data_IF_614854364974
#
_entry.id   IF_614854364974
#
_cell.length_a   1.000
_cell.length_b   1.000
_cell.length_c   1.000
_cell.angle_alpha   90.00
_cell.angle_beta   90.00
_cell.angle_gamma   90.00
#
_symmetry.space_group_name_H-M   'P 1'
#
loop_
_entity.id
_entity.type
_entity.pdbx_description
1 polymer ?
#
# COMPACT_ATOMS: atom_id res chain seq x y z
N UNK A 1 -8.74 26.30 -7.86
CA UNK A 1 -8.54 25.41 -7.20
C UNK A 1 -7.83 24.69 -5.71
N UNK A 2 -6.28 25.90 -5.74
CA UNK A 2 -5.35 25.23 -4.55
C UNK A 2 -6.05 26.46 -4.04
N UNK A 3 -6.71 27.74 -4.32
CA UNK A 3 -6.60 28.67 -3.62
C UNK A 3 -8.18 28.63 -3.00
N UNK A 4 -9.10 27.58 -3.13
CA UNK A 4 -9.75 27.25 -2.21
C UNK A 4 -9.54 26.35 -0.78
N UNK A 5 -8.71 26.02 -1.31
CA UNK A 5 -7.69 24.96 0.26
C UNK A 5 -7.27 26.09 0.95
N UNK A 6 -6.48 27.41 0.36
CA UNK A 6 -5.97 28.24 0.81
C UNK A 6 -6.86 29.33 2.16
N UNK A 7 -8.26 29.36 1.30
CA UNK A 7 -9.46 30.05 2.41
C UNK A 7 -9.52 29.60 3.37
N UNK A 8 -9.60 28.26 3.45
CA UNK A 8 -9.80 26.68 4.78
C UNK A 8 -9.38 27.73 5.53
N UNK A 9 -7.96 27.74 5.75
CA UNK A 9 -7.65 28.24 7.01
C UNK A 9 -7.80 29.71 7.82
N UNK A 10 -8.75 30.04 7.27
CA UNK A 10 -9.24 31.53 7.56
C UNK A 10 -10.93 31.21 8.09
N UNK A 11 -11.44 30.39 7.99
CA UNK A 11 -13.15 29.97 8.14
C UNK A 11 -13.07 30.01 9.52
N UNK A 12 -13.85 30.92 10.64
CA UNK A 12 -14.48 30.65 11.47
C UNK A 12 -15.23 29.35 12.03
N UNK A 13 -14.87 28.39 12.32
CA UNK A 13 -15.73 26.97 12.72
C UNK A 13 -17.13 27.35 13.25
N UNK A 14 -17.76 28.01 12.61
CA UNK A 14 -18.94 27.97 13.51
C UNK A 14 -20.40 28.19 11.88
N UNK A 15 -19.77 27.72 10.52
CA UNK A 15 -20.55 27.71 9.46
C UNK A 15 -21.18 26.45 9.61
N UNK A 16 -22.50 26.46 9.60
CA UNK A 16 -23.61 25.54 9.12
C UNK A 16 -23.29 24.84 8.28
N UNK A 17 -23.15 25.44 6.95
CA UNK A 17 -23.20 25.31 5.56
C UNK A 17 -21.88 24.32 4.84
N UNK A 18 -20.67 24.43 5.82
CA UNK A 18 -19.77 23.81 5.70
C UNK A 18 -19.71 22.21 6.01
N UNK A 19 -20.47 21.65 7.06
CA UNK A 19 -21.30 20.42 7.58
C UNK A 19 -22.34 20.04 6.64
N UNK A 20 -23.61 21.23 6.22
CA UNK A 20 -24.29 20.83 4.98
C UNK A 20 -23.80 20.40 4.37
N UNK A 21 -22.38 20.80 3.33
CA UNK A 21 -21.86 20.51 1.98
C UNK A 21 -21.28 19.40 2.23
N UNK A 22 -20.48 19.44 3.31
CA UNK A 22 -19.76 17.60 3.60
C UNK A 22 -20.91 16.52 3.58
N UNK A 23 -22.20 16.83 4.44
CA UNK A 23 -23.29 16.29 4.02
C UNK A 23 -23.58 15.80 2.70
N UNK A 24 -23.78 16.50 2.32
CA UNK A 24 -24.42 16.37 1.24
C UNK A 24 -23.75 15.63 0.04
N UNK A 25 -22.56 16.13 0.05
CA UNK A 25 -21.07 15.10 0.08
C UNK A 25 -21.11 13.70 -0.39
N UNK A 26 -20.87 13.74 0.79
CA UNK A 26 -21.09 11.94 1.87
C UNK A 26 -22.59 11.44 1.54
N UNK A 27 -23.45 11.75 1.32
CA UNK A 27 -24.56 11.32 1.80
C UNK A 27 -26.14 11.64 1.28
N UNK A 28 -25.74 12.07 -0.49
CA UNK A 28 -26.69 12.94 -1.27
C UNK A 28 -28.37 12.54 -0.96
N UNK A 29 -28.62 11.45 -0.22
CA UNK A 29 -29.94 11.22 -0.44
C UNK A 29 -30.17 11.04 0.98
N UNK A 30 -30.01 11.38 1.84
CA UNK A 30 -30.25 11.38 3.19
C UNK A 30 -30.33 13.22 3.78
N UNK A 31 -31.54 12.76 4.18
CA UNK A 31 -31.63 14.51 4.79
C UNK A 31 -30.66 14.86 5.93
N UNK A 32 -29.74 15.96 5.58
CA UNK A 32 -29.28 16.99 6.74
C UNK A 32 -29.87 17.09 7.66
N UNK A 33 -30.07 16.03 9.36
CA UNK A 33 -30.55 16.74 10.51
C UNK A 33 -30.36 17.78 10.58
N UNK A 34 -30.71 19.03 10.75
CA UNK A 34 -30.26 19.93 11.57
C UNK A 34 -30.43 19.54 12.99
N UNK A 35 -29.29 18.83 13.82
CA UNK A 35 -29.59 19.15 15.31
C UNK A 35 -29.74 19.79 15.85
N UNK A 36 -30.63 20.56 16.32
CA UNK A 36 -31.25 21.88 17.04
C UNK A 36 -29.38 22.38 17.78
N UNK A 37 -29.07 23.33 17.31
CA UNK A 37 -27.45 23.93 18.29
C UNK A 37 -27.48 24.08 19.35
N UNK A 38 -28.36 23.31 20.56
CA UNK A 38 -28.19 23.97 21.40
C UNK A 38 -28.06 23.03 22.91
N UNK A 39 -27.79 21.48 22.66
CA UNK A 39 -28.02 20.48 23.39
C UNK A 39 -27.01 19.40 23.10
N UNK A 40 -26.34 18.96 21.94
CA UNK A 40 -25.29 18.22 21.63
C UNK A 40 -23.70 18.54 21.90
N UNK A 41 -23.66 20.04 21.89
CA UNK A 41 -22.23 20.80 21.75
C UNK A 41 -22.24 20.79 23.40
N UNK A 42 -23.17 20.80 24.34
CA UNK A 42 -22.49 20.53 26.28
C UNK A 42 -22.12 19.02 26.50
N UNK A 43 -21.97 18.41 25.70
CA UNK A 43 -21.72 16.85 25.81
C UNK A 43 -20.47 16.25 25.15
N UNK A 44 -20.20 17.15 23.56
CA UNK A 44 -18.51 16.48 23.57
C UNK A 44 -17.89 18.17 23.45
N UNK A 45 -16.74 17.50 23.89
CA UNK A 45 -15.92 18.83 24.33
C UNK A 45 -15.23 18.72 22.85
N UNK A 46 -15.39 20.57 22.85
CA UNK A 46 -14.92 21.23 21.43
C UNK A 46 -13.70 20.24 21.04
N UNK A 47 -12.67 19.65 21.71
CA UNK A 47 -11.28 19.25 21.24
C UNK A 47 -11.44 17.36 20.77
N UNK A 48 -13.04 16.87 21.36
CA UNK A 48 -13.28 15.29 20.98
C UNK A 48 -13.81 15.73 19.44
N UNK A 49 -14.97 16.77 19.61
CA UNK A 49 -15.03 17.59 17.86
C UNK A 49 -14.13 17.67 16.71
N UNK A 50 -13.58 18.61 17.30
CA UNK A 50 -11.90 18.50 16.24
C UNK A 50 -11.60 17.29 16.13
N UNK A 51 -11.30 16.72 16.58
CA UNK A 51 -10.20 15.47 16.71
C UNK A 51 -11.11 14.54 15.45
N UNK A 52 -13.05 14.46 15.76
CA UNK A 52 -13.37 13.24 14.67
C UNK A 52 -13.55 13.70 13.50
N UNK A 53 -13.94 15.31 13.39
CA UNK A 53 -13.69 15.40 11.99
C UNK A 53 -12.47 15.83 11.13
N UNK A 54 -11.37 16.04 12.15
CA UNK A 54 -10.25 16.38 11.24
C UNK A 54 -10.24 14.57 11.06
N UNK A 55 -10.56 13.57 11.71
CA UNK A 55 -10.19 12.50 11.14
C UNK A 55 -11.12 11.74 10.00
N UNK A 56 -12.26 12.63 10.39
CA UNK A 56 -13.69 11.69 9.23
C UNK A 56 -12.71 12.74 7.89
N UNK A 57 -12.48 14.23 7.86
CA UNK A 57 -12.19 14.40 6.61
C UNK A 57 -10.38 14.01 6.26
N UNK A 58 -9.85 13.53 7.21
CA UNK A 58 -8.69 12.52 6.54
C UNK A 58 -8.74 11.19 5.97
N UNK A 59 -10.13 11.03 6.19
CA UNK A 59 -10.46 9.43 5.62
C UNK A 59 -11.15 9.93 4.50
N UNK A 60 -12.11 10.85 4.06
CA UNK A 60 -12.57 11.09 3.34
C UNK A 60 -11.89 11.84 1.77
N UNK A 61 -10.50 12.22 2.49
CA UNK A 61 -9.62 12.78 1.64
C UNK A 61 -8.46 12.07 0.89
N UNK A 62 -8.49 11.36 1.66
CA UNK A 62 -7.57 9.79 1.68
C UNK A 62 -8.02 8.65 0.96
N UNK A 63 -9.45 8.09 1.02
CA UNK A 63 -10.07 7.63 0.39
C UNK A 63 -10.44 8.00 -0.98
N UNK A 64 -11.03 9.07 -1.16
CA UNK A 64 -11.23 9.93 -2.04
C UNK A 64 -9.94 10.07 -2.95
N UNK A 65 -8.74 10.40 -2.96
CA UNK A 65 -7.28 10.28 -3.13
C UNK A 65 -6.66 9.05 -3.93
N UNK A 66 -7.34 8.27 -2.97
CA UNK A 66 -7.03 6.52 -3.44
C UNK A 66 -7.88 6.44 -4.41
N UNK A 67 -9.55 6.40 -4.60
CA UNK A 67 -9.77 6.35 -5.97
C UNK A 67 -9.82 6.91 -6.72
N UNK A 68 -9.65 8.73 -6.91
CA UNK A 68 -9.22 9.09 -8.22
C UNK A 68 -7.88 9.16 -9.11
N UNK A 69 -6.74 8.31 -8.09
CA UNK A 69 -5.85 7.37 -8.52
C UNK A 69 -6.27 6.05 -9.15
N UNK A 70 -7.29 5.57 -8.27
CA UNK A 70 -7.87 4.10 -8.92
C UNK A 70 -8.31 4.28 -10.22
N UNK A 71 -9.14 5.21 -9.78
CA UNK A 71 -9.96 5.67 -11.65
C UNK A 71 -9.21 5.86 -12.86
N UNK A 72 -7.62 6.70 -12.58
CA UNK A 72 -7.00 6.95 -13.45
C UNK A 72 -5.88 5.60 -13.56
N UNK A 73 -5.53 4.95 -12.71
CA UNK A 73 -4.43 3.25 -12.88
C UNK A 73 -5.76 2.31 -11.62
N UNK A 74 -5.89 1.22 -12.58
CA UNK A 74 -7.17 0.37 -12.67
C UNK A 74 -6.69 -0.74 -11.58
N UNK A 75 -5.03 -0.75 -11.29
CA UNK A 75 -4.32 -2.14 -10.88
C UNK A 75 -3.11 -1.74 -9.81
N UNK A 76 -3.29 -2.60 -8.64
CA UNK A 76 -1.99 -2.70 -7.91
C UNK A 76 -1.39 -3.50 -8.14
N UNK A 77 0.13 -3.37 -7.64
CA UNK A 77 1.27 -4.61 -8.35
C UNK A 77 1.60 -4.71 -6.77
N UNK A 78 1.47 -5.71 -6.33
CA UNK A 78 2.04 -6.02 -4.82
C UNK A 78 3.43 -7.06 -5.35
N UNK A 79 4.53 -6.42 -4.82
CA UNK A 79 5.72 -7.06 -4.91
C UNK A 79 5.81 -7.54 -3.65
N UNK A 80 6.45 -8.76 -3.52
CA UNK A 80 7.37 -9.60 -2.59
C UNK A 80 8.72 -10.04 -3.37
N UNK A 81 9.84 -9.59 -2.15
CA UNK A 81 10.93 -9.60 -2.29
C UNK A 81 11.29 -11.18 -1.71
N UNK A 82 12.11 -12.18 -2.14
CA UNK A 82 13.38 -13.43 -1.36
C UNK A 82 14.18 -12.72 -0.42
N UNK A 83 14.02 -12.97 0.36
CA UNK A 83 15.24 -13.05 1.31
C UNK A 83 16.09 -14.02 1.47
N UNK A 84 17.61 -13.43 1.09
CA UNK A 84 18.38 -14.78 0.95
C UNK A 84 19.54 -14.60 1.90
N UNK A 85 20.25 -15.53 2.59
CA UNK A 85 21.46 -15.44 3.12
C UNK A 85 22.39 -16.46 2.59
N UNK A 86 23.89 -16.21 2.68
CA UNK A 86 24.67 -17.08 2.11
C UNK A 86 25.52 -17.07 3.08
N UNK A 87 25.51 -18.59 2.98
CA UNK A 87 25.82 -19.76 4.42
C UNK A 87 26.40 -20.66 3.91
N UNK A 88 27.43 -21.34 4.29
CA UNK A 88 28.34 -22.38 3.73
C UNK A 88 28.50 -22.52 2.34
N UNK A 89 29.20 -21.29 1.82
CA UNK A 89 29.15 -21.20 0.11
C UNK A 89 27.91 -21.50 -0.70
N UNK A 90 26.53 -21.23 -0.14
CA UNK A 90 25.70 -21.28 -1.20
C UNK A 90 24.56 -20.16 -0.29
N UNK A 91 23.58 -19.59 -1.28
CA UNK A 91 22.54 -19.00 -0.83
C UNK A 91 21.21 -19.91 -0.72
N UNK A 92 20.89 -19.17 0.62
CA UNK A 92 19.98 -20.03 1.63
C UNK A 92 18.47 -18.93 1.40
N UNK A 93 17.69 -19.40 1.22
CA UNK A 93 16.37 -18.54 0.96
C UNK A 93 15.64 -18.74 2.52
N UNK A 94 15.93 -17.65 2.72
CA UNK A 94 14.82 -16.92 4.64
C UNK A 94 13.64 -17.02 4.69
N UNK A 95 12.79 -16.13 3.72
CA UNK A 95 11.71 -15.88 3.90
C UNK A 95 11.08 -14.94 2.14
N UNK A 96 9.88 -14.60 2.22
CA UNK A 96 9.59 -13.40 1.76
C UNK A 96 9.20 -12.14 2.46
N UNK A 97 9.39 -10.82 2.14
CA UNK A 97 9.00 -9.72 2.60
C UNK A 97 8.28 -9.02 1.42
N UNK A 98 7.84 -8.16 1.79
CA UNK A 98 7.31 -7.02 1.08
C UNK A 98 8.14 -6.10 0.43
N UNK A 99 7.90 -5.69 -0.89
CA UNK A 99 9.37 -4.37 -1.76
C UNK A 99 8.42 -3.12 -1.65
N UNK A 100 6.89 -3.27 -1.87
CA UNK A 100 6.25 -2.31 -2.24
C UNK A 100 4.91 -2.86 -2.71
N UNK A 101 3.55 -1.62 -2.73
CA UNK A 101 2.64 -1.48 -3.50
C UNK A 101 2.32 -0.66 -5.03
N UNK A 102 2.37 -1.19 -5.71
CA UNK A 102 2.54 0.03 -7.26
C UNK A 102 1.54 0.24 -8.15
N UNK A 103 1.41 1.07 -8.28
CA UNK A 103 0.47 1.59 -9.33
C UNK A 103 0.38 0.70 -10.69
N UNK A 104 -0.14 0.23 -11.00
CA UNK A 104 0.38 -0.67 -12.66
C UNK A 104 -1.04 0.01 -13.24
N UNK A 105 -1.09 -0.75 -14.81
CA UNK A 105 -1.74 -0.57 -15.63
C UNK A 105 -1.47 -1.95 -16.69
N UNK A 106 -2.77 -2.66 -17.18
CA UNK A 106 -3.07 -3.63 -17.32
C UNK A 106 -2.12 -4.35 -18.08
N UNK A 107 -1.74 -3.60 -18.98
CA UNK A 107 -0.06 -4.15 -19.66
C UNK A 107 1.09 -4.95 -18.97
N UNK A 108 0.73 -5.04 -17.69
CA UNK A 108 2.04 -5.61 -16.77
C UNK A 108 2.81 -3.65 -16.54
N UNK A 109 2.55 -2.51 -17.45
CA UNK A 109 4.18 -1.28 -17.21
C UNK A 109 3.50 -0.94 -15.95
N UNK A 110 4.42 -0.84 -15.17
CA UNK A 110 4.70 -0.24 -13.78
C UNK A 110 4.03 1.19 -14.03
N UNK A 111 3.79 1.97 -13.13
CA UNK A 111 3.50 3.98 -13.22
C UNK A 111 4.62 4.17 -12.43
N UNK A 112 5.59 4.10 -12.64
CA UNK A 112 7.04 5.21 -11.73
C UNK A 112 6.92 6.50 -11.72
N UNK A 113 6.94 7.11 -11.13
CA UNK A 113 6.85 8.43 -10.83
C UNK A 113 5.49 8.95 -10.38
N UNK A 114 4.16 8.22 -10.00
CA UNK A 114 3.17 9.39 -9.83
C UNK A 114 3.12 11.11 -9.53
N UNK A 115 4.12 11.10 -8.23
CA UNK A 115 4.26 11.95 -8.34
C UNK A 115 5.48 12.47 -9.38
N UNK A 116 4.85 13.14 -10.17
CA UNK A 116 6.16 13.13 -11.54
C UNK A 116 7.26 14.05 -11.28
N UNK A 117 8.47 13.04 -12.13
CA UNK A 117 9.78 12.88 -11.65
C UNK A 117 9.71 14.35 -10.88
N UNK A 118 9.52 14.03 -9.77
CA UNK A 118 10.40 15.31 -8.38
C UNK A 118 11.74 15.33 -8.47
N UNK A 119 12.36 16.03 -9.34
CA UNK A 119 14.07 16.23 -9.29
C UNK A 119 14.36 17.29 -8.15
N UNK A 120 15.13 17.55 -7.18
CA UNK A 120 15.47 18.24 -6.16
C UNK A 120 14.45 18.03 -5.15
N UNK A 121 14.15 19.98 -5.15
CA UNK A 121 13.31 20.42 -3.47
C UNK A 121 11.92 19.92 -3.51
N UNK A 122 11.16 19.25 -4.46
CA UNK A 122 10.12 18.60 -4.22
C UNK A 122 10.10 17.46 -3.95
N UNK A 123 10.90 16.44 -4.38
CA UNK A 123 11.44 14.96 -3.91
C UNK A 123 11.60 15.10 -2.30
N UNK A 124 12.48 16.28 -1.86
CA UNK A 124 12.60 16.96 -0.33
C UNK A 124 11.74 17.03 0.52
N UNK A 125 10.13 17.46 -0.12
CA UNK A 125 9.90 18.10 0.47
C UNK A 125 8.59 16.65 1.03
N UNK A 126 8.47 16.34 -0.42
CA UNK A 126 7.76 14.84 -0.42
C UNK A 126 8.18 13.85 0.84
N UNK A 127 9.76 13.29 0.34
CA UNK A 127 10.29 12.21 1.96
C UNK A 127 9.78 13.12 3.20
N UNK A 128 10.24 14.13 3.32
CA UNK A 128 9.75 14.76 4.76
C UNK A 128 8.27 14.44 4.93
N UNK A 129 7.06 14.67 3.90
CA UNK A 129 5.57 14.94 4.48
C UNK A 129 5.64 13.62 4.87
N UNK A 130 6.40 12.26 3.84
CA UNK A 130 6.10 10.75 4.33
C UNK A 130 6.73 10.66 5.62
N UNK A 131 8.02 11.12 5.76
CA UNK A 131 8.49 10.93 7.37
C UNK A 131 7.12 11.16 8.50
N UNK A 132 6.78 12.22 7.90
CA UNK A 132 5.58 13.00 9.39
C UNK A 132 4.09 11.67 9.46
N UNK A 133 3.68 11.58 8.68
CA UNK A 133 2.91 10.56 7.73
C UNK A 133 3.24 9.10 8.34
N UNK A 134 4.53 8.82 8.56
CA UNK A 134 4.86 7.34 9.32
C UNK A 134 5.03 7.62 10.43
N UNK A 135 5.56 8.62 11.35
CA UNK A 135 4.57 8.67 12.70
C UNK A 135 3.28 8.69 13.12
N UNK A 136 2.54 9.17 12.87
CA UNK A 136 0.61 9.55 12.67
C UNK A 136 0.35 8.04 12.36
N UNK A 137 1.36 7.28 11.19
CA UNK A 137 0.62 5.87 10.94
C UNK A 137 0.15 4.93 12.69
N UNK A 138 -1.33 3.85 12.19
CA UNK A 138 -1.34 3.12 13.06
C UNK A 138 -0.52 2.01 13.80
N UNK A 139 -0.08 2.22 14.95
CA UNK A 139 0.90 1.35 15.41
C UNK A 139 0.94 -0.32 15.51
N UNK A 140 -0.20 -0.49 14.95
CA UNK A 140 -1.01 -2.12 14.45
C UNK A 140 -0.11 -2.37 13.31
N UNK A 141 -0.71 -1.66 12.57
CA UNK A 141 -0.09 -1.67 10.91
C UNK A 141 1.48 -1.15 10.75
N UNK A 142 2.34 -0.20 11.32
CA UNK A 142 3.48 0.08 11.91
C UNK A 142 4.22 -1.31 12.32
N UNK A 143 3.33 -1.73 13.00
CA UNK A 143 4.10 -2.83 13.77
C UNK A 143 3.89 -4.57 12.58
N UNK A 144 2.94 -4.50 11.72
CA UNK A 144 2.87 -5.22 10.30
C UNK A 144 4.29 -5.19 9.66
N UNK A 145 4.55 -3.80 9.42
CA UNK A 145 5.31 -3.69 8.68
C UNK A 145 6.55 -3.91 8.95
N UNK A 146 6.64 -3.95 10.18
CA UNK A 146 8.13 -4.15 10.50
C UNK A 146 8.32 -5.53 10.26
N UNK A 147 7.17 -6.33 10.61
CA UNK A 147 7.14 -8.12 10.28
C UNK A 147 7.56 -8.28 8.91
N UNK A 148 7.02 -7.65 7.85
CA UNK A 148 6.35 -7.82 7.09
C UNK A 148 7.31 -7.48 5.72
N UNK A 149 7.36 -5.99 5.63
CA UNK A 149 8.19 -5.00 4.80
C UNK A 149 9.41 -4.76 5.25
N UNK A 150 10.23 -5.91 5.60
CA UNK A 150 11.62 -5.18 6.16
C UNK A 150 12.77 -5.06 4.93
N UNK A 151 13.63 -4.79 4.82
CA UNK A 151 14.89 -3.76 3.81
C UNK A 151 15.55 -5.60 4.38
N UNK A 152 15.99 -6.36 3.09
CA UNK A 152 16.52 -7.72 2.91
C UNK A 152 18.03 -6.81 2.75
N UNK A 153 17.93 -5.60 2.80
CA UNK A 153 19.83 -5.62 2.22
C UNK A 153 20.03 -4.93 3.84
N UNK A 154 19.71 -4.44 4.36
CA UNK A 154 19.70 -3.27 6.07
C UNK A 154 18.57 -3.59 6.48
N UNK A 155 18.26 -3.95 7.77
CA UNK A 155 17.28 -4.00 9.06
C UNK A 155 16.77 -2.25 9.13
N UNK A 156 17.62 -2.05 9.32
CA UNK A 156 17.92 -0.34 9.91
C UNK A 156 17.33 0.50 8.58
N UNK A 157 17.33 0.07 7.06
CA UNK A 157 16.87 0.80 6.35
C UNK A 157 15.22 0.72 6.18
N UNK A 158 14.97 -0.67 6.87
CA UNK A 158 12.75 -0.06 6.34
C UNK A 158 12.48 1.14 6.74
N UNK A 159 12.45 1.86 7.16
CA UNK A 159 11.80 3.12 7.31
C UNK A 159 12.13 3.80 5.69
N UNK A 160 12.82 3.67 5.68
CA UNK A 160 13.76 4.52 4.43
C UNK A 160 12.76 3.68 3.20
N UNK A 161 13.34 2.85 2.81
CA UNK A 161 12.31 2.24 1.94
C UNK A 161 11.12 2.01 2.17
N UNK A 162 10.40 2.28 3.28
CA UNK A 162 8.85 2.48 3.07
C UNK A 162 8.69 4.13 2.74
N UNK A 163 9.13 4.88 2.77
CA UNK A 163 9.40 5.71 2.42
C UNK A 163 9.20 6.32 1.09
N UNK A 164 10.41 5.75 0.63
CA UNK A 164 11.06 5.89 -0.96
C UNK A 164 10.05 5.13 -1.77
N UNK A 165 9.21 4.09 -1.14
CA UNK A 165 8.55 2.91 -1.94
C UNK A 165 6.96 3.93 -2.15
N UNK A 166 6.40 4.45 -0.97
CA UNK A 166 5.34 5.43 -0.99
C UNK A 166 5.51 6.84 -2.14
N UNK A 167 6.54 7.42 -1.89
CA UNK A 167 6.93 8.37 -2.72
C UNK A 167 7.04 8.40 -4.13
N UNK A 168 7.73 7.53 -4.65
CA UNK A 168 7.87 6.73 -5.61
C UNK A 168 6.58 6.38 -6.60
N UNK A 169 5.97 5.05 -6.03
CA UNK A 169 4.95 4.31 -6.47
C UNK A 169 3.53 4.24 -5.93
N UNK A 170 3.32 4.74 -4.62
CA UNK A 170 2.07 5.02 -4.15
C UNK A 170 1.57 6.82 -4.31
N UNK A 171 0.75 7.59 -3.82
CA UNK A 171 0.14 8.37 -2.95
C UNK A 171 1.19 8.74 -1.52
N UNK A 172 1.25 10.11 -1.21
CA UNK A 172 1.41 10.73 0.23
C UNK A 172 -0.25 10.50 1.39
N UNK A 173 0.12 9.51 1.74
CA UNK A 173 -0.82 8.68 2.55
C UNK A 173 -0.63 7.93 3.32
N UNK A 174 -1.28 7.76 4.70
CA UNK A 174 -1.00 6.58 5.86
C UNK A 174 -1.46 5.38 4.96
N UNK A 175 -2.84 5.70 4.28
CA UNK A 175 -3.51 4.53 3.65
C UNK A 175 -3.10 3.53 2.40
N UNK A 176 -1.94 4.46 1.85
CA UNK A 176 -0.90 3.49 1.31
C UNK A 176 -0.22 2.74 1.65
N UNK A 177 0.60 2.79 3.00
CA UNK A 177 0.50 1.52 3.92
C UNK A 177 -0.51 0.81 4.79
N UNK A 178 -1.49 1.14 5.14
CA UNK A 178 -2.40 0.21 5.60
C UNK A 178 -3.07 -0.90 4.35
N UNK A 179 -3.18 -0.04 3.38
CA UNK A 179 -3.73 -1.01 1.78
C UNK A 179 -2.61 -1.94 1.17
N UNK A 180 -1.38 -1.69 1.03
CA UNK A 180 -0.39 -2.41 1.20
C UNK A 180 -0.42 -3.68 1.70
N UNK A 181 -0.26 -3.13 3.44
CA UNK A 181 -0.36 -4.60 4.01
C UNK A 181 -1.32 -5.43 4.20
N UNK A 182 -2.63 -4.60 4.16
CA UNK A 182 -4.31 -5.43 3.44
C UNK A 182 -4.03 -6.35 2.26
N UNK A 183 -2.79 -5.97 1.15
CA UNK A 183 -2.59 -6.99 0.53
C UNK A 183 -2.05 -7.53 0.58
N UNK A 184 -1.07 -7.28 1.73
CA UNK A 184 0.08 -8.39 1.70
C UNK A 184 -0.24 -9.77 2.40
N UNK A 185 -1.02 -9.58 3.64
CA UNK A 185 -1.87 -10.01 4.65
C UNK A 185 -1.73 -11.59 4.13
N UNK A 186 -3.10 -11.47 3.22
CA UNK A 186 -3.30 -12.76 3.02
C UNK A 186 -2.28 -13.76 2.54
N UNK A 187 -1.20 -13.51 2.07
CA UNK A 187 0.02 -14.28 1.35
C UNK A 187 1.22 -14.77 2.06
N UNK A 188 1.35 -13.58 3.06
CA UNK A 188 2.47 -13.58 4.15
C UNK A 188 2.07 -13.93 5.63
N UNK A 189 1.00 -13.85 6.32
CA UNK A 189 0.62 -14.46 7.27
C UNK A 189 0.70 -15.67 7.73
N UNK A 190 0.87 -16.35 8.37
CA UNK A 190 1.05 -18.41 8.64
C UNK A 190 -0.73 -18.54 8.72
N UNK A 191 -1.60 -17.29 9.37
CA UNK A 191 -2.73 -18.19 9.31
C UNK A 191 -3.14 -16.97 7.71
N UNK A 192 -3.02 -17.03 6.91
CA UNK A 192 -3.27 -16.19 5.23
C UNK A 192 -3.89 -17.41 4.45
N UNK A 193 -4.68 -17.32 3.59
CA UNK A 193 -5.74 -17.73 2.88
C UNK A 193 -4.35 -18.40 1.71
N UNK A 194 -3.49 -18.05 1.57
CA UNK A 194 -2.20 -18.27 0.73
C UNK A 194 -1.06 -18.13 0.71
N UNK A 195 -0.58 -18.56 2.19
CA UNK A 195 1.13 -18.40 2.68
C UNK A 195 1.92 -19.21 1.58
N UNK A 196 2.30 -17.85 0.45
CA UNK A 196 3.74 -18.14 -0.86
C UNK A 196 4.93 -19.33 -0.13
N UNK A 197 4.97 -18.88 0.96
CA UNK A 197 6.15 -19.47 1.48
C UNK A 197 5.95 -21.46 1.74
N UNK A 198 4.62 -21.19 2.31
CA UNK A 198 4.10 -22.69 2.36
C UNK A 198 3.90 -23.44 1.24
N UNK A 199 3.53 -22.90 -0.13
CA UNK A 199 4.24 -23.60 -1.74
C UNK A 199 5.11 -23.81 -2.16
N UNK A 200 6.05 -22.89 -1.76
CA UNK A 200 7.13 -22.75 -2.25
C UNK A 200 8.09 -24.09 -1.48
N UNK A 201 7.91 -24.12 0.24
CA UNK A 201 8.15 -25.41 1.09
C UNK A 201 7.08 -26.66 0.53
N UNK A 202 6.16 -26.56 0.31
CA UNK A 202 5.51 -27.95 -0.07
C UNK A 202 5.97 -28.81 -1.26
N UNK A 203 6.29 -27.53 -2.29
CA UNK A 203 6.68 -27.91 -3.80
C UNK A 203 7.82 -28.37 -3.69
N UNK A 204 8.80 -28.12 -2.82
CA UNK A 204 10.13 -28.77 -2.40
C UNK A 204 11.24 -27.48 -3.38
N UNK A 205 10.85 -26.33 -3.62
CA UNK A 205 11.51 -25.22 -4.16
C UNK A 205 12.84 -24.36 -3.41
N UNK A 206 12.59 -25.44 -2.49
CA UNK A 206 13.59 -24.70 -1.43
C UNK A 206 14.85 -25.04 -1.08
N UNK A 207 15.68 -25.03 -2.28
CA UNK A 207 17.04 -26.21 -2.38
C UNK A 207 16.85 -26.80 -3.69
N UNK A 208 16.03 -26.79 -4.39
CA UNK A 208 16.10 -27.87 -5.68
C UNK A 208 16.62 -27.35 -7.05
N UNK A 209 16.99 -27.52 -8.19
CA UNK A 209 16.90 -26.98 -9.47
C UNK A 209 15.36 -27.26 -10.41
N UNK A 210 14.67 -26.07 -10.50
CA UNK A 210 13.47 -25.86 -11.06
C UNK A 210 13.37 -24.88 -12.56
N UNK A 211 12.67 -25.54 -13.81
CA UNK A 211 12.30 -24.07 -14.60
C UNK A 211 11.48 -23.64 -14.26
N UNK A 212 11.28 -22.34 -14.73
CA UNK A 212 10.45 -21.26 -14.54
C UNK A 212 8.95 -21.64 -14.63
N UNK A 213 8.68 -22.80 -15.45
CA UNK A 213 7.40 -23.15 -15.91
C UNK A 213 7.10 -23.78 -14.48
N UNK A 214 7.72 -24.65 -14.00
CA UNK A 214 7.06 -25.66 -12.97
C UNK A 214 7.01 -24.95 -11.74
N UNK A 215 7.93 -23.64 -11.17
CA UNK A 215 7.49 -22.64 -10.63
C UNK A 215 6.14 -21.77 -10.67
N UNK A 216 5.76 -21.46 -12.36
CA UNK A 216 4.73 -20.95 -12.39
C UNK A 216 3.69 -21.58 -12.45
N UNK A 217 3.36 -22.96 -12.41
CA UNK A 217 2.31 -23.98 -12.74
C UNK A 217 2.03 -24.19 -11.30
N UNK A 218 3.04 -24.25 -10.09
CA UNK A 218 2.79 -24.84 -9.22
C UNK A 218 2.26 -23.97 -8.33
N UNK A 219 2.91 -22.47 -8.15
CA UNK A 219 2.09 -21.41 -7.71
C UNK A 219 0.36 -21.11 -8.24
N UNK A 220 0.22 -21.20 -9.77
CA UNK A 220 -0.96 -21.10 -10.32
C UNK A 220 -1.59 -22.35 -9.21
N UNK A 221 -1.72 -23.64 -9.52
CA UNK A 221 -2.22 -24.59 -9.00
C UNK A 221 -2.75 -24.54 -7.51
N UNK A 222 -1.86 -23.23 -6.69
CA UNK A 222 -2.65 -22.81 -5.50
C UNK A 222 -2.95 -21.78 -5.48
N UNK A 223 -2.86 -20.61 -6.31
CA UNK A 223 -3.47 -19.59 -6.27
C UNK A 223 -4.71 -19.18 -6.89
N UNK A 224 -5.00 -20.32 -8.12
CA UNK A 224 -5.81 -20.11 -8.99
C UNK A 224 -5.66 -18.74 -9.75
N UNK A 225 -4.52 -18.26 -9.54
CA UNK A 225 -3.96 -16.83 -10.95
C UNK A 225 -3.03 -17.05 -10.93
N UNK A 226 -2.60 -16.22 -12.35
CA UNK A 226 -1.19 -15.66 -12.73
C UNK A 226 -0.38 -15.30 -11.72
N UNK A 227 0.86 -15.02 -11.83
CA UNK A 227 2.23 -14.38 -10.82
C UNK A 227 3.19 -14.24 -11.64
N UNK A 228 3.54 -13.06 -11.66
CA UNK A 228 5.01 -12.23 -12.23
C UNK A 228 6.12 -13.15 -11.46
N UNK A 229 6.79 -13.34 -12.52
CA UNK A 229 7.78 -13.78 -11.49
C UNK A 229 9.44 -13.36 -12.10
N UNK A 230 10.04 -12.40 -11.32
CA UNK A 230 11.65 -11.72 -11.39
C UNK A 230 12.76 -12.74 -11.24
N UNK A 231 13.65 -12.82 -11.84
CA UNK A 231 14.36 -13.66 -11.48
C UNK A 231 16.14 -13.06 -11.21
N UNK A 232 16.95 -13.27 -10.35
CA UNK A 232 18.27 -12.45 -10.24
C UNK A 232 19.13 -13.95 -10.23
N UNK A 233 20.77 -12.97 -11.18
CA UNK A 233 21.60 -13.97 -11.02
C UNK A 233 22.73 -13.76 -10.00
N UNK A 234 22.45 -14.80 -9.01
CA UNK A 234 23.88 -14.86 -8.09
C UNK A 234 24.79 -15.75 -7.41
N UNK A 235 25.98 -15.70 -7.80
CA UNK A 235 27.03 -16.68 -7.92
C UNK A 235 27.27 -17.57 -9.18
N UNK A 236 26.63 -17.08 -10.39
CA UNK A 236 26.18 -17.63 -11.62
C UNK A 236 25.04 -18.44 -11.59
N UNK A 237 24.31 -18.55 -10.85
CA UNK A 237 22.59 -19.64 -10.82
C UNK A 237 22.19 -18.52 -10.71
N UNK A 238 20.48 -19.10 -11.40
CA UNK A 238 19.50 -17.89 -11.27
C UNK A 238 18.38 -18.36 -10.08
N UNK A 239 17.81 -17.80 -9.70
CA UNK A 239 17.25 -17.89 -8.19
C UNK A 239 15.64 -16.83 -8.40
N UNK A 240 14.54 -17.13 -7.93
CA UNK A 240 13.88 -15.97 -7.94
C UNK A 240 14.07 -14.78 -6.57
N UNK A 241 13.70 -13.54 -7.15
CA UNK A 241 14.44 -12.36 -6.71
C UNK A 241 12.60 -12.17 -6.02
N UNK A 242 11.75 -11.56 -7.31
CA UNK A 242 10.35 -10.83 -6.97
C UNK A 242 9.29 -11.85 -7.34
N UNK A 243 8.26 -11.82 -6.47
CA UNK A 243 6.93 -12.26 -7.58
C UNK A 243 5.90 -10.73 -7.38
N UNK A 244 5.31 -10.76 -8.26
CA UNK A 244 4.03 -9.78 -8.63
C UNK A 244 2.75 -10.56 -8.37
N UNK A 245 2.03 -9.87 -7.51
CA UNK A 245 0.25 -10.00 -7.47
C UNK A 245 -0.21 -9.05 -7.78
N UNK A 246 -0.95 -9.12 -8.78
CA UNK A 246 -2.28 -8.08 -9.47
C UNK A 246 -2.88 -8.16 -8.57
N UNK A 247 -3.52 -6.84 -8.48
CA UNK A 247 -4.85 -6.59 -7.42
C UNK A 247 -6.05 -5.70 -8.24
N UNK A 248 -6.95 -5.54 -8.23
CA UNK A 248 -7.93 -4.62 -9.12
C UNK A 248 -7.43 -3.14 -8.17
N UNK A 249 -8.73 -2.28 -8.23
CA UNK A 249 -9.30 -1.46 -7.14
C UNK A 249 -10.00 -1.80 -5.71
N UNK A 250 -10.11 -2.96 -5.74
CA UNK A 250 -10.98 -3.31 -4.72
C UNK A 250 -9.90 -4.28 -3.50
N UNK A 251 -8.46 -4.04 -4.31
CA UNK A 251 -7.34 -4.85 -3.54
C UNK A 251 -8.16 -6.78 -3.69
N UNK A 252 -8.77 -7.37 -4.77
CA UNK A 252 -9.07 -8.22 -5.08
C UNK A 252 -8.11 -9.00 -6.11
N UNK A 253 -7.62 -10.28 -5.36
CA UNK A 253 -6.20 -10.94 -6.46
C UNK A 253 -7.40 -11.34 -8.06
N UNK A 254 -5.96 -10.90 -8.91
CA UNK A 254 -6.61 -11.13 -10.02
C UNK A 254 -5.07 -11.69 -10.99
N UNK A 255 -5.50 -12.50 -12.58
CA UNK A 255 -4.40 -12.86 -13.10
C UNK A 255 -3.65 -11.27 -13.52
N UNK A 256 -2.49 -11.79 -13.60
CA UNK A 256 -1.32 -10.94 -14.51
C UNK A 256 -1.92 -11.75 -15.82
N UNK A 257 -1.63 -10.69 -16.68
CA UNK A 257 -2.35 -10.90 -18.37
C UNK A 257 -0.96 -11.53 -18.85
N UNK A 258 -1.16 -12.33 -19.66
CA UNK A 258 -0.17 -13.13 -20.44
C UNK A 258 0.59 -12.06 -21.17
N UNK A 259 2.01 -12.52 -21.02
CA UNK A 259 3.10 -11.85 -21.96
C UNK A 259 3.01 -12.05 -23.46
N UNK A 260 1.51 -12.26 -23.85
CA UNK A 260 1.55 -12.18 -25.61
C UNK A 260 1.06 -11.20 -25.97
#
# INVERSE_FOLDING_TARGET
RVDYIRQWRTINIGDNQLARNLHSFAYPNLPFLELEHNQMYDSISHELYESLITEFLRNLLSDYTFRIMQGTYRYWDLRLTCDYVYQSGKHEFRGLTMHGLWLSRISGSRVDNVSKKTHGDEWRANLKTAESLLDQLDPEVKSKMVLYWYSVRRTSESKKLWIEQMCKHGYLSCEYWEKAIEAAMPFLSSNGILNIMNVLKEEMFMGGNYTSQELQDALYKKTCRRIDLNFKRMNGKIYPAEFGLLHDSELNFIDYPSNE
#
